data_IF_147051856502
#
_entry.id   IF_147051856502
#
_cell.length_a   1.000
_cell.length_b   1.000
_cell.length_c   1.000
_cell.angle_alpha   90.00
_cell.angle_beta   90.00
_cell.angle_gamma   90.00
#
_symmetry.space_group_name_H-M   'P 1'
#
loop_
_entity.id
_entity.type
_entity.pdbx_description
1 polymer ?
#
# COMPACT_ATOMS: atom_id res chain seq x y z
N UNK A 1 5.77 -28.43 -47.84
CA UNK A 1 5.68 -30.17 -47.56
C UNK A 1 6.70 -30.10 -46.16
N UNK A 2 7.10 -29.81 -45.07
CA UNK A 2 8.03 -30.38 -43.95
C UNK A 2 7.84 -29.58 -42.37
N UNK A 3 6.53 -29.54 -42.34
CA UNK A 3 6.18 -29.26 -40.80
C UNK A 3 5.35 -29.44 -39.73
N UNK A 4 5.56 -31.10 -40.11
CA UNK A 4 4.34 -32.08 -39.27
C UNK A 4 5.67 -33.07 -38.32
N UNK A 5 6.52 -32.93 -38.20
CA UNK A 5 7.45 -33.96 -37.68
C UNK A 5 7.79 -33.56 -36.32
N UNK A 6 8.36 -32.18 -36.25
CA UNK A 6 8.76 -31.77 -34.54
C UNK A 6 8.05 -31.96 -33.90
N UNK A 7 6.46 -31.65 -33.76
CA UNK A 7 5.68 -32.10 -32.75
C UNK A 7 5.55 -33.51 -32.63
N UNK A 8 5.36 -34.58 -33.72
CA UNK A 8 6.13 -35.98 -32.97
C UNK A 8 7.18 -36.34 -32.34
N UNK A 9 8.21 -35.89 -32.59
CA UNK A 9 9.66 -35.90 -32.08
C UNK A 9 9.60 -35.57 -30.53
N UNK A 10 8.99 -34.34 -30.27
CA UNK A 10 8.86 -33.80 -28.83
C UNK A 10 8.19 -34.71 -28.23
N UNK A 11 6.70 -35.20 -28.02
CA UNK A 11 6.35 -35.91 -27.80
C UNK A 11 6.44 -37.54 -27.38
N UNK A 12 7.19 -37.69 -28.22
CA UNK A 12 8.52 -39.22 -28.33
C UNK A 12 9.08 -39.14 -27.21
N UNK A 13 10.39 -37.68 -27.08
CA UNK A 13 11.29 -37.81 -26.35
C UNK A 13 10.71 -37.45 -24.75
N UNK A 14 9.67 -37.12 -24.35
CA UNK A 14 8.84 -36.44 -23.50
C UNK A 14 8.29 -37.95 -22.62
N UNK A 15 7.86 -38.75 -23.64
CA UNK A 15 7.21 -40.00 -22.83
C UNK A 15 8.28 -40.79 -22.83
N UNK A 16 9.53 -41.21 -23.71
CA UNK A 16 10.61 -41.91 -23.19
C UNK A 16 11.24 -41.19 -21.30
N UNK A 17 11.35 -39.48 -21.91
CA UNK A 17 12.05 -38.99 -20.30
C UNK A 17 10.90 -39.25 -19.54
N UNK A 18 9.77 -39.15 -19.42
CA UNK A 18 8.98 -40.14 -18.43
C UNK A 18 9.25 -41.80 -17.74
N UNK A 19 9.19 -42.11 -18.98
CA UNK A 19 9.77 -43.59 -18.50
C UNK A 19 10.74 -44.18 -18.18
N UNK A 20 11.71 -43.05 -18.41
CA UNK A 20 12.97 -43.46 -17.38
C UNK A 20 13.16 -42.88 -16.17
N UNK A 21 12.65 -41.61 -15.87
CA UNK A 21 12.21 -41.30 -14.34
C UNK A 21 11.52 -41.80 -13.38
N UNK A 22 10.52 -42.95 -14.18
CA UNK A 22 9.34 -43.60 -13.39
C UNK A 22 10.51 -45.07 -13.11
N UNK A 23 11.55 -45.21 -13.81
CA UNK A 23 12.13 -46.73 -13.39
C UNK A 23 13.66 -46.66 -12.46
N UNK A 24 13.66 -45.30 -12.16
CA UNK A 24 14.44 -45.18 -11.15
C UNK A 24 13.79 -45.52 -9.83
N UNK A 25 14.51 -46.35 -9.14
CA UNK A 25 14.30 -47.46 -7.94
C UNK A 25 13.92 -45.98 -6.37
N UNK A 26 13.31 -45.99 -6.10
CA UNK A 26 13.11 -45.53 -4.79
C UNK A 26 14.10 -44.68 -3.76
N UNK A 27 14.61 -45.94 -3.74
CA UNK A 27 15.90 -46.59 -2.71
C UNK A 27 17.16 -45.82 -2.44
N UNK A 28 17.46 -45.58 -4.29
CA UNK A 28 18.98 -44.90 -4.75
C UNK A 28 19.17 -43.27 -4.44
N UNK A 29 18.25 -42.06 -3.75
CA UNK A 29 18.30 -41.07 -3.73
C UNK A 29 18.85 -40.61 -2.43
N UNK A 30 18.94 -41.29 -1.39
CA UNK A 30 18.95 -41.75 0.24
C UNK A 30 19.78 -41.01 0.19
N UNK A 31 21.18 -40.70 -0.22
CA UNK A 31 22.43 -40.52 0.23
C UNK A 31 23.11 -38.91 -0.48
N UNK A 32 22.29 -38.16 -1.44
CA UNK A 32 22.72 -36.58 -1.27
C UNK A 32 21.37 -35.59 -1.21
N UNK A 33 21.95 -34.73 -0.32
CA UNK A 33 20.70 -33.79 0.67
C UNK A 33 20.36 -32.93 -0.75
N UNK A 34 19.90 -33.67 -1.65
CA UNK A 34 18.68 -32.36 -2.19
C UNK A 34 17.37 -32.35 -1.32
N UNK A 35 16.99 -31.25 -1.65
CA UNK A 35 15.74 -30.63 -1.09
C UNK A 35 14.85 -31.50 -2.39
N UNK A 36 13.62 -32.22 -1.43
CA UNK A 36 12.48 -32.65 -2.32
C UNK A 36 12.18 -31.98 -3.28
N UNK A 37 12.45 -31.59 -4.24
CA UNK A 37 11.16 -31.03 -5.15
C UNK A 37 10.05 -31.71 -5.39
N UNK A 38 8.90 -30.62 -4.65
CA UNK A 38 7.96 -31.17 -4.51
C UNK A 38 7.36 -31.24 -6.11
N UNK A 39 6.55 -32.25 -6.35
CA UNK A 39 5.46 -32.35 -7.56
C UNK A 39 4.69 -31.11 -7.03
N UNK A 40 4.38 -30.10 -7.61
CA UNK A 40 3.36 -29.28 -7.78
C UNK A 40 2.16 -29.80 -7.72
N UNK A 41 1.71 -31.05 -7.04
CA UNK A 41 0.15 -31.25 -6.86
C UNK A 41 -0.34 -30.07 -6.03
N UNK A 42 -1.03 -29.05 -6.59
CA UNK A 42 -1.75 -27.84 -5.94
C UNK A 42 -2.53 -28.77 -5.00
N UNK A 43 -2.04 -28.11 -3.69
CA UNK A 43 -3.26 -28.24 -2.46
C UNK A 43 -4.77 -27.98 -2.92
N UNK A 44 -5.10 -29.17 -2.80
CA UNK A 44 -6.44 -29.01 -2.94
C UNK A 44 -7.44 -28.08 -1.86
N UNK A 45 -8.51 -27.56 -2.20
CA UNK A 45 -9.19 -26.60 -1.94
C UNK A 45 -9.53 -27.43 0.08
N UNK A 46 -10.54 -28.09 -0.22
CA UNK A 46 -10.67 -29.85 0.45
C UNK A 46 -9.78 -29.78 1.51
N UNK A 47 -8.43 -30.05 0.93
CA UNK A 47 -7.41 -29.87 2.20
C UNK A 47 -6.70 -29.19 3.13
N UNK A 48 -7.38 -28.24 2.82
CA UNK A 48 -6.56 -26.31 3.36
C UNK A 48 -7.15 -26.25 4.91
N UNK A 49 -5.75 -26.98 5.68
CA UNK A 49 -5.77 -26.61 7.20
C UNK A 49 -6.64 -25.17 7.64
N UNK A 50 -7.57 -24.74 7.65
CA UNK A 50 -8.31 -23.67 7.51
C UNK A 50 -8.04 -23.00 8.98
N UNK A 51 -8.36 -24.24 10.34
CA UNK A 51 -8.27 -23.61 11.88
C UNK A 51 -6.26 -23.26 11.59
N UNK A 52 -5.62 -24.14 11.45
CA UNK A 52 -3.91 -24.19 12.18
C UNK A 52 -3.65 -22.52 11.01
N UNK A 53 -4.35 -22.67 9.74
CA UNK A 53 -3.98 -21.25 9.04
C UNK A 53 -4.83 -19.75 9.92
N UNK A 54 -5.39 -20.24 10.28
CA UNK A 54 -6.31 -18.78 10.99
C UNK A 54 -5.71 -18.71 12.22
N UNK A 55 -5.15 -20.00 12.94
CA UNK A 55 -4.20 -19.56 14.28
C UNK A 55 -2.63 -19.02 14.12
N UNK A 56 -2.39 -19.53 12.71
CA UNK A 56 -1.27 -18.72 12.46
C UNK A 56 -1.13 -17.54 11.84
N UNK A 57 -2.10 -17.28 11.10
CA UNK A 57 -2.44 -15.58 11.22
C UNK A 57 -2.09 -14.38 12.32
N UNK A 58 -3.30 -15.14 13.01
CA UNK A 58 -3.87 -14.42 14.33
C UNK A 58 -1.76 -14.22 15.38
N UNK A 59 -1.25 -15.71 15.22
CA UNK A 59 -0.38 -15.62 15.87
C UNK A 59 1.17 -14.58 15.25
N UNK A 60 0.95 -14.61 13.73
CA UNK A 60 1.79 -13.55 13.23
C UNK A 60 0.96 -12.11 12.80
N UNK A 61 0.12 -11.68 12.85
CA UNK A 61 0.16 -10.22 13.79
C UNK A 61 0.56 -9.92 14.70
N UNK A 62 0.30 -10.78 16.19
CA UNK A 62 0.37 -10.49 17.16
C UNK A 62 1.52 -10.30 17.42
N UNK A 63 2.88 -11.32 16.61
CA UNK A 63 4.06 -11.91 17.01
C UNK A 63 4.19 -12.42 18.15
N UNK A 64 2.58 -13.14 18.63
CA UNK A 64 2.99 -13.69 19.88
C UNK A 64 2.01 -15.23 20.34
N UNK A 65 2.30 -16.29 20.49
CA UNK A 65 1.26 -17.12 21.06
C UNK A 65 0.15 -17.31 21.89
N UNK A 66 0.38 -16.38 22.76
CA UNK A 66 -0.31 -15.86 24.29
C UNK A 66 -1.39 -15.23 23.93
N UNK A 67 -1.21 -13.83 22.98
CA UNK A 67 -1.76 -13.24 22.49
C UNK A 67 -3.08 -13.38 21.35
N UNK A 68 -2.40 -14.34 20.52
CA UNK A 68 -3.23 -15.21 19.67
C UNK A 68 -4.01 -16.07 19.99
N UNK A 69 -3.80 -16.94 21.10
CA UNK A 69 -4.47 -17.79 22.30
C UNK A 69 -5.89 -16.62 23.05
N UNK A 70 -5.19 -15.42 23.49
CA UNK A 70 -6.30 -15.09 23.93
C UNK A 70 -7.48 -14.19 22.69
N UNK A 71 -6.73 -13.51 21.59
CA UNK A 71 -7.84 -13.85 20.78
C UNK A 71 -8.71 -14.53 20.20
N UNK A 72 -8.48 -15.85 20.33
CA UNK A 72 -8.94 -16.77 19.41
C UNK A 72 -9.64 -17.70 20.65
N UNK A 73 -9.58 -17.56 21.84
CA UNK A 73 -10.56 -17.80 22.92
C UNK A 73 -9.86 -19.28 23.52
N UNK A 74 -8.45 -19.82 22.71
CA UNK A 74 -7.59 -20.95 23.18
C UNK A 74 -6.56 -20.85 23.86
N UNK A 75 -6.24 -21.92 24.35
CA UNK A 75 -4.50 -21.44 25.30
C UNK A 75 -3.75 -22.01 24.01
N UNK A 76 -2.63 -20.91 24.82
CA UNK A 76 -1.04 -20.78 24.18
C UNK A 76 -0.75 -22.44 23.74
N UNK A 77 -0.88 -23.17 24.33
CA UNK A 77 -0.46 -24.65 24.20
C UNK A 77 -0.74 -25.21 22.78
N UNK A 78 -2.67 -24.76 22.85
CA UNK A 78 -3.19 -25.17 22.03
C UNK A 78 -2.82 -24.55 20.28
N UNK A 79 -2.56 -23.52 20.55
CA UNK A 79 -1.94 -22.55 19.57
C UNK A 79 -0.37 -22.66 18.97
N UNK A 80 0.22 -23.21 19.69
CA UNK A 80 1.94 -23.71 19.51
C UNK A 80 1.74 -25.06 18.31
N UNK A 81 0.72 -26.11 19.22
CA UNK A 81 0.76 -27.27 18.70
C UNK A 81 -0.04 -27.21 17.22
N UNK A 82 -1.34 -26.48 17.10
CA UNK A 82 -1.75 -25.94 15.40
C UNK A 82 -0.60 -25.17 14.87
N UNK A 83 0.38 -24.46 14.76
CA UNK A 83 1.18 -23.44 14.08
C UNK A 83 2.31 -24.46 13.49
N UNK A 84 2.52 -25.38 14.49
CA UNK A 84 3.40 -26.69 14.26
C UNK A 84 2.75 -27.97 13.70
N UNK A 85 1.38 -27.90 13.74
CA UNK A 85 1.04 -29.18 12.73
C UNK A 85 0.90 -28.22 11.02
N UNK A 86 0.90 -27.25 11.12
CA UNK A 86 0.26 -26.50 9.90
C UNK A 86 1.91 -26.65 9.16
N UNK A 87 3.07 -26.17 10.18
CA UNK A 87 4.89 -26.32 9.39
C UNK A 87 5.11 -27.44 8.91
N UNK A 88 4.72 -28.60 9.81
CA UNK A 88 4.51 -29.88 9.01
C UNK A 88 4.12 -30.31 7.93
N UNK A 89 2.81 -29.83 7.86
CA UNK A 89 2.37 -30.06 6.73
C UNK A 89 2.71 -29.27 5.11
N UNK A 90 3.35 -27.72 5.84
CA UNK A 90 4.30 -26.92 4.75
C UNK A 90 5.72 -27.55 4.31
N UNK A 91 5.52 -27.94 5.07
CA UNK A 91 7.20 -28.85 5.50
C UNK A 91 8.02 -27.52 5.29
N UNK A 92 7.62 -26.21 6.27
CA UNK A 92 8.51 -25.34 6.44
C UNK A 92 8.19 -24.19 7.48
N UNK A 93 9.23 -24.06 8.12
CA UNK A 93 9.16 -23.07 9.49
C UNK A 93 8.51 -21.65 9.11
N UNK A 94 8.00 -21.42 9.77
CA UNK A 94 6.64 -20.23 9.98
C UNK A 94 7.29 -18.97 10.59
N UNK A 95 7.26 -19.60 12.15
CA UNK A 95 8.34 -18.56 12.74
C UNK A 95 9.31 -18.87 13.45
N UNK A 96 10.72 -18.26 13.43
CA UNK A 96 11.83 -17.89 14.97
C UNK A 96 11.47 -17.78 15.97
N UNK A 97 12.02 -18.40 16.89
CA UNK A 97 11.93 -18.27 18.30
C UNK A 97 13.04 -17.22 18.79
N UNK A 98 12.81 -16.15 19.06
CA UNK A 98 13.73 -15.39 19.59
C UNK A 98 13.89 -15.80 21.37
N UNK A 99 14.72 -14.70 22.18
CA UNK A 99 14.78 -14.70 23.57
C UNK A 99 13.56 -13.95 24.15
N UNK A 100 13.55 -12.74 23.05
CA UNK A 100 12.17 -11.93 23.79
C UNK A 100 11.10 -12.32 22.64
N UNK A 101 10.66 -13.02 22.09
CA UNK A 101 9.68 -12.96 21.52
C UNK A 101 9.71 -13.89 20.65
N UNK A 102 8.59 -13.83 19.71
CA UNK A 102 8.55 -14.98 18.06
C UNK A 102 8.92 -13.62 17.09
N UNK A 103 9.57 -14.18 16.07
CA UNK A 103 9.78 -13.62 14.70
C UNK A 103 9.31 -14.48 13.45
N UNK A 104 8.61 -13.91 12.66
CA UNK A 104 8.17 -14.35 11.53
C UNK A 104 9.75 -14.98 10.53
N UNK A 105 9.68 -15.72 9.61
CA UNK A 105 10.76 -16.23 9.18
C UNK A 105 10.07 -15.67 7.86
N UNK A 106 11.34 -15.94 6.04
CA UNK A 106 10.58 -15.23 5.19
C UNK A 106 9.67 -16.23 4.63
N UNK A 107 9.51 -17.30 4.41
CA UNK A 107 8.29 -17.81 4.21
C UNK A 107 6.87 -17.74 5.34
N UNK A 108 6.52 -17.08 6.75
CA UNK A 108 5.81 -16.40 7.22
C UNK A 108 5.47 -15.55 6.15
N UNK A 109 6.50 -14.43 6.37
CA UNK A 109 6.23 -12.53 5.78
C UNK A 109 5.78 -13.24 4.47
N UNK A 110 6.12 -14.06 3.53
CA UNK A 110 5.00 -14.52 2.25
C UNK A 110 3.73 -14.76 2.20
N UNK A 111 3.46 -15.74 3.40
CA UNK A 111 2.44 -16.25 4.03
C UNK A 111 1.15 -15.57 4.63
N UNK A 112 2.01 -14.61 5.60
CA UNK A 112 0.94 -13.60 6.25
C UNK A 112 0.05 -13.02 5.19
N UNK A 113 0.32 -11.88 4.45
CA UNK A 113 -0.67 -11.15 3.35
C UNK A 113 -1.63 -11.78 3.11
N UNK A 114 -1.73 -12.71 2.36
CA UNK A 114 -2.44 -13.86 1.68
C UNK A 114 -3.49 -13.89 3.09
N UNK A 115 -3.04 -14.31 3.93
CA UNK A 115 -4.41 -14.56 4.56
C UNK A 115 -5.23 -13.96 5.17
N UNK A 116 -4.32 -12.80 5.37
CA UNK A 116 -4.90 -11.76 6.05
C UNK A 116 -6.13 -11.06 5.60
N UNK A 117 -5.67 -10.69 4.18
CA UNK A 117 -6.92 -10.56 2.76
C UNK A 117 -7.75 -11.62 2.65
N UNK A 118 -7.36 -13.12 2.53
CA UNK A 118 -8.14 -13.93 2.66
C UNK A 118 -9.58 -14.13 3.42
N UNK A 119 -9.08 -14.42 5.05
CA UNK A 119 -9.67 -14.06 6.24
C UNK A 119 -10.86 -12.71 6.15
N UNK A 120 -10.35 -11.71 6.05
CA UNK A 120 -10.99 -10.40 5.84
C UNK A 120 -12.34 -10.44 4.98
N UNK A 121 -11.71 -11.07 3.64
CA UNK A 121 -12.44 -10.85 2.42
C UNK A 121 -13.83 -11.62 2.93
N UNK A 122 -13.35 -13.08 3.39
CA UNK A 122 -14.55 -13.86 4.35
C UNK A 122 -15.55 -13.49 5.13
N UNK A 123 -14.93 -12.96 6.10
CA UNK A 123 -15.60 -12.13 7.12
C UNK A 123 -16.76 -10.49 6.65
N UNK A 124 -15.53 -10.43 5.58
CA UNK A 124 -16.59 -9.43 5.26
C UNK A 124 -17.88 -9.49 4.30
N UNK A 125 -17.98 -10.86 3.46
CA UNK A 125 -19.11 -11.55 2.98
C UNK A 125 -19.86 -11.73 3.83
N UNK A 126 -20.07 -12.45 5.16
CA UNK A 126 -20.19 -12.97 6.08
C UNK A 126 -21.49 -11.91 6.67
N UNK A 127 -20.66 -10.84 6.94
CA UNK A 127 -21.36 -9.65 7.58
C UNK A 127 -22.12 -8.82 6.96
N UNK A 128 -21.99 -8.90 5.23
CA UNK A 128 -23.06 -8.44 4.72
C UNK A 128 -24.05 -9.63 4.49
N UNK A 129 -23.87 -10.62 4.42
CA UNK A 129 -24.84 -12.02 4.32
C UNK A 129 -26.14 -11.41 5.32
N UNK A 130 -25.69 -11.15 6.86
CA UNK A 130 -26.30 -10.87 8.19
C UNK A 130 -26.81 -9.88 8.29
N UNK A 131 -26.59 -8.64 7.47
CA UNK A 131 -27.02 -7.17 6.93
C UNK A 131 -28.11 -7.73 6.18
N UNK A 132 -28.15 -8.60 4.80
CA UNK A 132 -29.04 -8.33 4.01
C UNK A 132 -28.56 -7.80 2.79
N UNK A 133 -27.37 -6.91 3.49
CA UNK A 133 -27.20 -5.78 2.48
C UNK A 133 -25.76 -6.63 1.52
N UNK A 134 -26.10 -6.25 0.10
CA UNK A 134 -25.14 -7.19 -0.91
C UNK A 134 -24.50 -5.72 -1.97
N UNK A 135 -24.06 -5.38 -1.22
CA UNK A 135 -22.91 -3.90 -1.83
C UNK A 135 -21.66 -4.56 -1.72
N UNK A 136 -21.34 -4.01 -2.85
CA UNK A 136 -19.66 -4.24 -2.71
C UNK A 136 -18.69 -3.34 -1.72
N UNK A 137 -18.09 -3.66 -0.91
CA UNK A 137 -17.41 -2.65 -0.30
C UNK A 137 -16.25 -2.52 -1.04
N UNK A 138 -15.52 -1.51 -1.07
CA UNK A 138 -14.21 -1.09 -1.52
C UNK A 138 -13.97 -0.40 -0.69
N UNK A 139 -12.40 -0.84 0.05
CA UNK A 139 -11.49 -0.15 1.02
C UNK A 139 -10.43 0.68 0.59
N UNK A 140 -10.44 1.81 0.56
CA UNK A 140 -9.43 2.63 0.09
C UNK A 140 -8.22 3.59 1.05
N UNK A 141 -7.26 3.21 1.02
CA UNK A 141 -6.58 4.06 1.59
C UNK A 141 -5.93 5.19 1.07
N UNK A 142 -6.10 6.75 1.91
CA UNK A 142 -5.58 7.32 0.78
C UNK A 142 -4.63 8.18 1.91
N UNK A 143 -3.91 9.33 1.21
CA UNK A 143 -3.12 10.29 2.25
C UNK A 143 -3.86 11.36 2.53
N UNK A 144 -4.31 12.27 3.02
CA UNK A 144 -5.13 13.08 3.46
C UNK A 144 -5.41 14.14 3.18
N UNK A 145 -4.01 14.59 2.71
CA UNK A 145 -3.69 15.92 1.10
C UNK A 145 -4.36 15.40 0.31
N UNK A 146 -4.49 14.58 -0.09
CA UNK A 146 -5.16 14.00 -1.82
C UNK A 146 -6.50 13.86 -1.18
N UNK A 147 -7.02 12.94 0.05
CA UNK A 147 -8.54 13.18 0.32
C UNK A 147 -8.65 14.24 0.75
N UNK A 148 -8.75 15.21 1.09
CA UNK A 148 -9.49 16.22 1.42
C UNK A 148 -9.26 17.46 0.24
N UNK A 149 -8.35 17.66 -0.33
CA UNK A 149 -8.29 18.96 -1.70
C UNK A 149 -8.49 18.04 -2.44
N UNK A 150 -8.47 16.79 -3.19
CA UNK A 150 -9.02 16.39 -3.92
C UNK A 150 -10.12 15.16 -4.02
N UNK A 151 -10.33 14.18 -3.79
CA UNK A 151 -10.72 13.32 -3.82
C UNK A 151 -12.22 13.49 -3.22
N UNK A 152 -12.38 14.05 -1.79
CA UNK A 152 -13.56 14.36 -1.44
C UNK A 152 -14.90 15.34 -2.16
N UNK A 153 -14.14 16.27 -2.72
CA UNK A 153 -15.03 17.15 -3.60
C UNK A 153 -15.63 16.19 -4.59
N UNK A 154 -15.13 15.26 -5.42
CA UNK A 154 -15.81 14.32 -6.45
C UNK A 154 -16.30 13.29 -6.38
N UNK A 155 -16.59 12.64 -4.99
CA UNK A 155 -16.60 11.28 -4.40
C UNK A 155 -18.33 11.12 -4.59
N UNK A 156 -19.19 12.65 -4.62
CA UNK A 156 -20.61 12.42 -4.96
C UNK A 156 -20.99 12.01 -6.41
N UNK A 157 -20.44 12.25 -7.28
CA UNK A 157 -20.23 12.03 -8.71
C UNK A 157 -19.76 10.40 -8.87
N UNK A 158 -18.84 9.82 -8.07
CA UNK A 158 -18.97 8.40 -8.46
C UNK A 158 -19.89 7.75 -7.28
N UNK A 159 -20.17 8.11 -6.36
CA UNK A 159 -21.73 7.68 -5.74
C UNK A 159 -23.00 7.31 -6.23
N UNK A 160 -23.15 8.75 -7.20
CA UNK A 160 -24.11 8.44 -8.14
C UNK A 160 -24.31 7.32 -9.23
N UNK A 161 -22.93 7.51 -9.63
CA UNK A 161 -23.05 6.46 -10.51
C UNK A 161 -22.94 5.21 -10.35
N UNK A 162 -22.09 5.09 -8.89
CA UNK A 162 -22.22 3.55 -8.37
C UNK A 162 -22.81 3.28 -7.26
N UNK A 163 -23.99 3.53 -6.82
CA UNK A 163 -25.34 3.47 -5.78
C UNK A 163 -24.65 2.16 -5.22
N UNK A 164 -24.60 1.06 -5.58
CA UNK A 164 -24.09 -0.87 -5.15
C UNK A 164 -22.77 -0.63 -4.75
N UNK A 165 -22.13 0.25 -4.66
CA UNK A 165 -21.07 0.37 -3.88
C UNK A 165 -20.44 1.25 -2.19
N UNK A 166 -20.14 0.12 -1.49
CA UNK A 166 -19.86 0.58 -0.54
C UNK A 166 -18.23 1.57 -0.29
N UNK A 167 -18.60 1.94 -0.30
CA UNK A 167 -17.02 3.20 -0.36
C UNK A 167 -16.64 3.06 1.19
N UNK A 168 -14.71 2.90 1.26
CA UNK A 168 -14.96 2.97 2.66
C UNK A 168 -13.56 3.43 2.55
N UNK A 169 -13.14 5.00 3.15
CA UNK A 169 -11.86 5.89 3.10
C UNK A 169 -10.77 5.64 4.33
N UNK A 170 -9.83 5.18 4.20
CA UNK A 170 -9.08 5.23 5.46
C UNK A 170 -7.91 6.26 5.49
N UNK A 171 -8.31 7.25 6.12
CA UNK A 171 -7.13 8.22 5.80
C UNK A 171 -5.53 8.22 6.76
N UNK A 172 -4.28 8.25 5.89
CA UNK A 172 -3.25 8.03 7.04
C UNK A 172 -2.30 9.23 6.37
N UNK A 173 -0.59 8.71 7.01
CA UNK A 173 -0.05 9.76 6.62
C UNK A 173 1.15 8.84 5.43
N UNK A 174 0.73 8.56 4.84
CA UNK A 174 1.27 7.53 3.88
C UNK A 174 2.49 6.60 4.04
N UNK A 175 1.47 5.92 5.15
CA UNK A 175 2.45 4.91 6.10
C UNK A 175 1.32 3.28 6.43
N UNK A 176 0.55 3.51 5.37
CA UNK A 176 -0.70 2.10 5.82
C UNK A 176 0.18 0.87 4.92
N UNK A 177 0.20 -0.09 5.65
CA UNK A 177 0.44 -1.30 4.93
C UNK A 177 -1.12 -2.11 4.36
N UNK A 178 -0.67 -1.78 2.94
CA UNK A 178 -2.14 -2.12 2.47
C UNK A 178 -2.83 -3.74 2.97
N UNK A 179 -1.92 -4.92 2.93
CA UNK A 179 -2.59 -5.88 3.77
C UNK A 179 -3.23 -5.84 4.82
N UNK A 180 -2.48 -5.26 6.32
CA UNK A 180 -2.61 -5.21 7.20
C UNK A 180 -4.01 -4.41 7.72
N UNK A 181 -4.26 -3.60 6.67
CA UNK A 181 -5.02 -2.38 6.95
C UNK A 181 -6.32 -2.40 5.77
N UNK A 182 -6.12 -4.00 4.84
CA UNK A 182 -6.78 -4.32 4.17
C UNK A 182 -7.49 -3.36 3.01
N UNK A 183 -6.61 -3.02 2.60
CA UNK A 183 -6.75 -1.94 1.44
C UNK A 183 -7.21 -2.74 0.02
N UNK A 184 -8.44 -2.50 -0.82
CA UNK A 184 -8.31 -2.54 -1.95
C UNK A 184 -7.04 -1.42 -2.89
N UNK A 185 -7.29 -0.34 -2.62
CA UNK A 185 -6.10 0.46 -2.98
C UNK A 185 -5.60 1.33 -2.17
N UNK A 186 -4.44 2.01 -2.43
CA UNK A 186 -4.25 3.06 -2.16
C UNK A 186 -3.49 4.38 -2.51
N UNK A 187 -4.31 5.28 -2.24
CA UNK A 187 -4.01 6.23 -3.04
C UNK A 187 -2.42 7.27 -2.15
N UNK A 188 -1.64 7.14 -2.52
CA UNK A 188 -0.12 7.55 -1.92
C UNK A 188 0.39 8.80 -2.56
N UNK A 189 1.35 9.41 -2.06
CA UNK A 189 2.67 10.34 -2.38
C UNK A 189 3.98 9.69 -2.60
N UNK A 190 4.61 9.47 -3.60
CA UNK A 190 5.98 9.19 -3.77
C UNK A 190 6.46 8.96 -5.18
N UNK A 191 7.64 8.55 -5.31
CA UNK A 191 8.44 8.16 -6.49
C UNK A 191 7.76 7.57 -7.70
N UNK A 192 6.55 6.44 -6.77
CA UNK A 192 6.22 5.53 -7.70
C UNK A 192 6.71 3.95 -7.62
N UNK A 193 7.70 3.91 -6.66
CA UNK A 193 8.41 1.96 -6.37
C UNK A 193 8.24 1.75 -5.04
N UNK A 194 7.23 0.86 -4.95
CA UNK A 194 6.80 0.51 -3.95
C UNK A 194 6.55 -1.30 -4.45
N UNK A 195 7.70 -2.06 -3.47
CA UNK A 195 7.64 -2.85 -3.95
C UNK A 195 6.23 -4.28 -3.83
N UNK A 196 6.10 -5.39 -5.04
CA UNK A 196 4.66 -6.22 -4.72
C UNK A 196 3.54 -5.25 -4.86
N UNK A 197 3.66 -4.38 -5.59
CA UNK A 197 2.54 -3.31 -5.34
C UNK A 197 2.08 -3.12 -7.40
N UNK A 198 1.35 -3.06 -7.83
CA UNK A 198 1.26 -1.96 -9.23
C UNK A 198 0.98 -0.78 -8.71
N UNK A 199 1.64 0.32 -9.80
CA UNK A 199 1.36 1.14 -9.33
C UNK A 199 1.04 2.49 -10.75
N UNK A 200 0.14 3.00 -10.53
CA UNK A 200 -0.95 3.96 -11.37
C UNK A 200 -0.12 5.56 -11.17
N UNK A 201 0.33 6.01 -12.47
CA UNK A 201 0.86 7.59 -11.78
C UNK A 201 -0.77 7.69 -12.01
N UNK A 202 -1.08 8.94 -11.36
CA UNK A 202 -2.12 9.95 -10.77
C UNK A 202 -1.77 11.53 -11.70
N UNK A 203 -1.30 12.33 -10.85
CA UNK A 203 -0.85 13.57 -10.89
C UNK A 203 0.52 13.74 -10.47
N UNK A 204 1.14 14.62 -10.69
CA UNK A 204 1.75 15.07 -10.39
C UNK A 204 1.73 16.09 -9.07
N UNK A 205 2.52 16.63 -8.08
CA UNK A 205 2.50 17.14 -6.49
C UNK A 205 3.66 18.61 -6.90
N UNK A 206 3.85 19.36 -7.78
CA UNK A 206 5.10 19.79 -6.90
C UNK A 206 4.72 21.16 -5.83
N UNK A 207 5.59 21.17 -5.53
CA UNK A 207 5.75 22.17 -3.84
C UNK A 207 5.87 23.13 -3.82
N UNK A 208 5.12 24.48 -3.44
CA UNK A 208 5.78 25.57 -3.20
C UNK A 208 5.54 25.81 -1.68
N UNK A 209 5.88 27.07 -1.16
CA UNK A 209 5.44 27.81 -0.48
C UNK A 209 4.55 28.57 0.25
N UNK A 210 3.68 28.10 1.17
CA UNK A 210 2.69 29.17 1.36
C UNK A 210 2.31 29.69 3.05
N UNK A 211 2.23 30.77 2.95
CA UNK A 211 1.69 31.54 4.53
C UNK A 211 0.69 31.75 4.78
N UNK A 212 0.16 32.92 5.59
CA UNK A 212 -0.55 33.88 5.65
C UNK A 212 -0.50 35.01 4.68
N UNK A 213 -1.23 35.75 4.22
CA UNK A 213 -1.15 36.91 3.78
C UNK A 213 -0.25 38.17 4.66
N UNK A 214 -0.08 37.99 6.33
CA UNK A 214 0.26 38.89 6.83
C UNK A 214 1.68 38.60 6.63
N UNK A 215 2.76 37.26 6.50
CA UNK A 215 3.72 36.68 6.88
C UNK A 215 4.37 37.19 5.04
N UNK A 216 3.64 37.15 3.77
CA UNK A 216 3.45 37.06 2.68
C UNK A 216 4.04 38.89 2.32
N UNK A 217 3.38 39.48 2.78
CA UNK A 217 3.73 41.13 2.52
C UNK A 217 5.32 41.33 3.23
N UNK A 218 6.09 40.63 3.81
CA UNK A 218 7.41 40.68 4.40
C UNK A 218 8.32 40.12 3.24
N UNK A 219 7.85 39.11 2.47
CA UNK A 219 8.66 38.22 1.71
C UNK A 219 8.64 38.96 -0.19
N UNK A 220 9.96 39.89 -0.40
CA UNK A 220 9.82 40.24 -1.47
C UNK A 220 10.56 39.77 -2.60
N UNK A 221 11.45 38.83 -2.03
CA UNK A 221 11.84 37.85 -2.56
C UNK A 221 11.98 36.47 -2.38
N UNK A 222 12.62 35.36 -3.21
CA UNK A 222 12.57 34.05 -2.55
C UNK A 222 13.50 33.87 -1.45
N UNK A 223 14.54 34.78 -1.27
CA UNK A 223 16.22 34.12 -0.16
C UNK A 223 15.22 35.25 1.19
N UNK A 224 14.47 35.68 0.98
CA UNK A 224 13.25 36.47 2.27
C UNK A 224 12.97 35.27 3.55
N UNK A 225 12.45 33.84 2.57
CA UNK A 225 12.10 32.54 3.66
C UNK A 225 12.83 32.47 4.18
N UNK A 226 14.06 32.61 4.41
CA UNK A 226 15.23 31.95 5.21
C UNK A 226 14.76 32.70 6.62
N UNK A 227 14.31 33.82 7.01
CA UNK A 227 13.83 34.76 7.80
C UNK A 227 12.74 34.71 8.62
N UNK A 228 11.78 33.64 7.96
CA UNK A 228 10.69 33.30 8.47
C UNK A 228 10.56 31.83 9.27
N UNK A 229 9.90 31.62 9.82
CA UNK A 229 9.60 30.06 10.18
C UNK A 229 9.89 29.08 9.18
N UNK A 230 10.38 28.26 9.16
CA UNK A 230 10.15 27.20 7.81
C UNK A 230 9.33 25.83 8.40
N UNK A 231 8.66 25.87 8.40
CA UNK A 231 7.69 24.28 8.87
C UNK A 231 7.74 23.24 7.70
N UNK A 232 8.01 22.33 8.97
CA UNK A 232 9.40 21.29 8.16
C UNK A 232 8.11 20.11 7.98
N UNK A 233 8.25 19.06 6.74
CA UNK A 233 7.64 17.45 6.86
C UNK A 233 9.15 16.31 7.37
N UNK A 234 8.86 15.64 7.84
CA UNK A 234 8.91 14.45 7.77
C UNK A 234 9.79 14.11 6.52
N UNK A 235 9.98 14.71 5.50
CA UNK A 235 10.55 13.75 4.30
C UNK A 235 11.63 15.15 4.18
N UNK A 236 12.29 15.11 4.28
CA UNK A 236 13.50 15.83 4.75
C UNK A 236 14.10 17.15 4.08
N UNK A 237 14.08 16.49 2.67
CA UNK A 237 15.04 17.30 1.50
C UNK A 237 13.90 18.55 0.85
N UNK A 238 12.63 18.36 1.26
CA UNK A 238 11.64 19.34 0.42
C UNK A 238 12.23 21.02 0.30
N UNK A 239 12.54 21.56 1.75
CA UNK A 239 12.90 22.87 1.03
C UNK A 239 14.30 23.12 0.69
N UNK A 240 15.15 22.01 1.28
CA UNK A 240 16.54 22.49 0.29
C UNK A 240 16.51 22.05 -1.33
N UNK A 241 15.35 21.30 -1.90
CA UNK A 241 15.10 21.34 -3.19
C UNK A 241 14.94 22.48 -3.73
N UNK A 242 13.58 23.17 -2.85
CA UNK A 242 13.03 24.30 -3.22
C UNK A 242 13.68 25.66 -3.47
N UNK A 243 14.77 25.45 -2.47
CA UNK A 243 15.69 26.79 -2.56
C UNK A 243 16.85 26.44 -3.29
N UNK A 244 16.99 25.61 -4.08
CA UNK A 244 18.15 25.09 -4.80
C UNK A 244 17.21 25.42 -6.02
N UNK A 245 15.71 25.33 -6.46
CA UNK A 245 15.37 25.51 -7.55
C UNK A 245 15.39 27.12 -7.41
N UNK A 246 14.91 27.37 -6.59
CA UNK A 246 14.64 29.01 -6.55
C UNK A 246 16.37 29.72 -6.86
N UNK A 247 17.62 28.99 -6.82
CA UNK A 247 18.83 29.54 -7.42
C UNK A 247 20.09 29.72 -6.06
N UNK A 248 19.14 29.57 -4.49
CA UNK A 248 19.83 30.01 -3.40
C UNK A 248 19.97 28.30 -2.90
N UNK A 249 21.33 29.11 -1.68
CA UNK A 249 21.35 27.73 -1.00
C UNK A 249 21.14 27.63 0.06
N UNK A 250 20.18 26.47 0.50
CA UNK A 250 19.28 26.41 1.54
C UNK A 250 19.72 26.74 2.81
N UNK A 251 18.96 27.35 3.74
CA UNK A 251 19.72 27.95 5.02
C UNK A 251 19.95 26.13 5.96
N UNK A 252 19.84 26.62 7.18
CA UNK A 252 19.82 25.21 8.07
C UNK A 252 19.02 25.51 8.69
N UNK A 253 18.04 24.04 7.97
CA UNK A 253 16.49 24.06 9.03
C UNK A 253 16.48 23.58 10.56
N UNK A 254 16.08 24.42 11.03
CA UNK A 254 15.23 24.22 12.51
C UNK A 254 14.00 24.31 12.28
N UNK A 255 13.39 23.60 14.05
CA UNK A 255 12.36 24.42 14.12
C UNK A 255 11.25 23.55 13.82
N UNK A 256 10.20 23.62 13.81
CA UNK A 256 8.98 22.67 13.68
C UNK A 256 8.61 20.95 12.69
N UNK A 257 8.48 20.31 13.26
CA UNK A 257 8.08 19.15 12.37
C UNK A 257 7.04 18.25 12.22
N UNK A 258 6.06 18.45 10.93
CA UNK A 258 5.46 17.42 10.71
C UNK A 258 5.19 16.71 10.21
N UNK A 259 4.01 15.31 10.49
CA UNK A 259 3.74 14.00 9.88
C UNK A 259 2.90 14.46 8.54
N UNK A 260 2.13 15.26 8.50
CA UNK A 260 0.75 16.09 7.90
C UNK A 260 1.12 16.91 7.00
N UNK A 261 1.09 17.54 5.55
CA UNK A 261 0.87 18.72 5.15
C UNK A 261 -0.49 19.25 5.78
N UNK A 262 -1.55 18.53 5.95
CA UNK A 262 -2.58 19.56 6.85
C UNK A 262 -2.37 20.37 7.92
N UNK A 263 -1.82 19.29 8.78
CA UNK A 263 -1.36 19.84 9.81
C UNK A 263 -0.24 21.13 9.66
N UNK A 264 0.42 20.87 8.46
CA UNK A 264 1.75 22.06 8.18
C UNK A 264 0.78 22.99 7.87
N UNK A 265 -0.02 23.00 6.84
CA UNK A 265 -0.73 24.32 6.15
C UNK A 265 -1.88 24.89 7.28
N UNK A 266 -2.48 24.33 8.48
CA UNK A 266 -2.96 24.48 9.27
C UNK A 266 -2.26 25.58 10.34
N UNK A 267 -0.72 25.29 10.53
CA UNK A 267 0.04 25.78 11.49
C UNK A 267 0.35 27.17 10.37
N UNK A 268 1.05 26.90 8.85
CA UNK A 268 1.09 28.04 8.20
C UNK A 268 -0.15 29.17 8.71
N UNK A 269 -1.51 28.70 7.86
CA UNK A 269 -2.61 29.32 8.27
C UNK A 269 -2.98 30.12 9.53
N UNK A 270 -2.13 29.53 10.78
CA UNK A 270 -2.19 30.25 12.11
C UNK A 270 -0.89 31.14 12.35
N UNK A 271 -0.35 31.82 10.91
CA UNK A 271 1.36 32.43 11.05
C UNK A 271 2.21 32.26 11.69
N UNK A 272 2.18 30.75 11.78
CA UNK A 272 3.52 30.58 12.70
C UNK A 272 4.49 30.62 12.00
N UNK A 273 4.79 30.15 10.54
CA UNK A 273 5.56 30.10 9.69
C UNK A 273 4.98 29.88 8.36
N UNK A 274 6.21 29.73 7.08
CA UNK A 274 5.82 29.38 5.80
C UNK A 274 5.98 27.75 5.80
N UNK A 275 4.83 27.15 5.31
CA UNK A 275 4.98 25.79 4.85
C UNK A 275 5.30 25.64 3.12
N UNK A 276 6.04 24.24 2.92
CA UNK A 276 5.86 23.87 1.52
C UNK A 276 5.38 22.31 1.38
N UNK A 277 3.99 22.45 0.53
CA UNK A 277 3.48 22.10 -0.07
C UNK A 277 2.87 21.76 -1.48
N UNK A 278 2.19 20.23 -1.96
CA UNK A 278 1.49 20.76 -3.35
C UNK A 278 0.22 21.56 -2.83
N UNK A 279 0.39 22.84 -3.63
CA UNK A 279 -0.14 23.64 -3.59
C UNK A 279 -1.79 24.05 -4.35
N UNK A 280 -1.38 22.66 -5.49
CA UNK A 280 -3.12 22.38 -6.21
C UNK A 280 -3.89 21.63 -5.44
N UNK A 281 -3.57 21.10 -3.76
CA UNK A 281 -4.56 20.29 -2.98
C UNK A 281 -4.83 21.43 -1.67
N UNK A 282 -4.76 22.41 -1.91
CA UNK A 282 -4.81 23.85 -0.66
C UNK A 282 -5.30 25.08 -0.97
N UNK A 283 -6.19 24.63 -2.96
CA UNK A 283 -6.94 25.73 -3.73
C UNK A 283 -8.47 26.68 -2.84
N UNK A 284 -8.96 25.56 -1.63
CA UNK A 284 -10.10 26.14 -1.21
C UNK A 284 -9.35 27.16 -0.05
N UNK A 285 -7.99 26.80 0.72
CA UNK A 285 -7.66 27.47 1.81
C UNK A 285 -6.76 28.84 1.28
N UNK A 286 -6.51 28.89 0.03
CA UNK A 286 -6.28 29.83 -0.82
C UNK A 286 -7.40 31.02 -1.39
N UNK A 287 -8.19 30.45 -1.85
CA UNK A 287 -9.67 30.93 -2.44
C UNK A 287 -10.43 31.56 -1.42
N UNK A 288 -10.08 30.72 0.10
CA UNK A 288 -11.00 31.67 1.14
C UNK A 288 -10.09 32.76 1.96
N UNK A 289 -8.63 32.70 1.39
CA UNK A 289 -7.54 34.23 1.95
C UNK A 289 -6.88 33.28 3.04
N UNK A 290 -6.83 32.06 3.26
CA UNK A 290 -6.08 32.04 4.58
C UNK A 290 -4.78 31.66 4.46
N UNK A 291 -4.32 31.42 3.36
CA UNK A 291 -2.54 30.98 3.04
C UNK A 291 -2.56 31.58 1.90
N UNK A 292 -1.65 32.22 1.46
CA UNK A 292 -0.86 33.05 -0.10
C UNK A 292 -0.15 32.23 -0.53
N UNK A 293 0.20 31.45 -1.82
CA UNK A 293 1.35 31.40 -2.38
C UNK A 293 2.40 32.53 -2.92
N UNK A 294 3.07 33.04 -2.22
CA UNK A 294 4.40 34.18 -2.02
C UNK A 294 5.29 33.72 -3.32
N UNK A 295 5.42 32.64 -3.88
CA UNK A 295 6.19 32.60 -5.18
C UNK A 295 5.85 31.91 -5.70
N UNK A 296 6.08 31.75 -7.43
CA UNK A 296 5.06 30.61 -8.14
C UNK A 296 6.80 29.45 -8.51
N UNK A 297 8.03 29.63 -8.34
CA UNK A 297 8.54 28.76 -7.98
C UNK A 297 8.55 27.37 -7.40
N UNK A 298 8.43 26.13 -7.94
CA UNK A 298 8.64 24.79 -7.21
C UNK A 298 9.45 23.92 -7.26
N UNK A 299 9.03 23.25 -6.64
CA UNK A 299 10.29 21.60 -6.27
C UNK A 299 9.51 20.33 -6.65
N UNK A 300 10.01 19.88 -7.47
CA UNK A 300 9.12 18.64 -7.73
C UNK A 300 10.16 17.22 -6.74
N UNK A 301 9.09 16.89 -5.75
CA UNK A 301 9.66 15.64 -4.81
C UNK A 301 9.12 14.35 -4.70
N UNK A 302 7.72 14.04 -5.82
CA UNK A 302 7.01 13.04 -6.24
C UNK A 302 5.29 13.42 -6.79
N UNK A 303 5.06 12.34 -6.97
CA UNK A 303 3.74 12.48 -7.76
C UNK A 303 2.44 11.79 -7.08
N UNK A 304 1.10 11.87 -6.86
CA UNK A 304 -0.05 11.17 -6.54
C UNK A 304 0.24 9.50 -7.44
N UNK A 305 -0.29 8.57 -6.50
CA UNK A 305 -0.34 7.32 -7.29
C UNK A 305 -1.69 6.57 -6.57
N UNK A 306 -2.16 5.79 -7.76
CA UNK A 306 -3.28 4.78 -7.42
C UNK A 306 -2.79 3.65 -7.42
N UNK A 307 -2.44 2.58 -6.49
CA UNK A 307 -2.02 1.80 -6.05
C UNK A 307 -2.93 0.19 -5.49
N UNK A 308 -2.11 -0.80 -6.15
CA UNK A 308 -2.82 -2.13 -5.59
C UNK A 308 -1.80 -3.60 -5.57
N UNK A 309 -2.44 -4.59 -4.52
CA UNK A 309 -1.10 -5.52 -4.33
C UNK A 309 -1.10 -6.33 -5.73
N UNK A 310 0.20 -6.72 -6.29
CA UNK A 310 -0.23 -7.43 -7.46
C UNK A 310 -0.91 -8.74 -7.09
N UNK A 311 -0.73 -9.57 -6.21
CA UNK A 311 -1.09 -10.73 -5.47
C UNK A 311 -2.80 -10.84 -5.76
N UNK A 312 -3.35 -9.40 -6.04
CA UNK A 312 -4.77 -9.47 -5.58
C UNK A 312 -5.48 -9.25 -6.65
N UNK A 313 -6.89 -10.19 -7.36
CA UNK A 313 -7.29 -10.04 -8.58
C UNK A 313 -8.29 -8.44 -8.35
N UNK A 314 -8.54 -7.51 -9.38
CA UNK A 314 -9.28 -6.48 -9.52
C UNK A 314 -10.73 -7.08 -9.45
N UNK A 315 -11.51 -6.66 -8.63
CA UNK A 315 -12.91 -6.79 -8.90
C UNK A 315 -13.91 -5.72 -9.66
N UNK A 316 -15.28 -6.07 -9.66
CA UNK A 316 -15.84 -5.30 -10.31
C UNK A 316 -16.07 -3.73 -9.94
N UNK A 317 -16.07 -3.89 -8.76
CA UNK A 317 -16.17 -1.99 -7.57
C UNK A 317 -14.67 -1.94 -7.82
N UNK A 318 -13.17 -2.57 -7.63
CA UNK A 318 -12.04 -2.00 -8.14
C UNK A 318 -12.02 -1.09 -9.26
N UNK A 319 -12.58 -2.36 -10.47
CA UNK A 319 -12.27 -1.61 -11.80
C UNK A 319 -13.33 -0.13 -12.20
N UNK A 320 -14.16 -0.30 -11.35
CA UNK A 320 -15.00 1.13 -11.51
C UNK A 320 -14.75 2.24 -11.04
N UNK A 321 -13.96 2.47 -9.67
CA UNK A 321 -13.53 3.29 -9.43
C UNK A 321 -11.86 3.54 -9.45
N UNK A 322 -11.31 2.41 -10.33
CA UNK A 322 -9.83 3.05 -10.90
C UNK A 322 -10.35 4.16 -11.98
N UNK A 323 -11.26 3.54 -12.93
CA UNK A 323 -11.62 3.75 -14.26
C UNK A 323 -12.12 5.42 -13.86
N UNK A 324 -13.10 5.61 -13.34
CA UNK A 324 -13.68 6.88 -12.65
C UNK A 324 -12.41 8.04 -11.89
N UNK A 325 -11.41 7.19 -11.62
CA UNK A 325 -10.77 8.01 -10.59
C UNK A 325 -9.89 8.36 -12.06
N UNK A 326 -9.07 8.07 -13.00
CA UNK A 326 -8.14 7.97 -13.67
C UNK A 326 -9.34 9.14 -14.64
N UNK A 327 -10.45 9.07 -14.99
CA UNK A 327 -11.10 9.99 -16.08
C UNK A 327 -10.95 11.37 -15.40
N UNK A 328 -11.52 11.34 -14.10
CA UNK A 328 -11.71 12.48 -13.29
C UNK A 328 -10.19 13.52 -13.44
N UNK A 329 -8.94 12.62 -12.82
CA UNK A 329 -7.83 13.37 -13.39
C UNK A 329 -7.46 13.65 -14.93
N UNK A 330 -7.63 13.03 -15.69
CA UNK A 330 -7.61 13.57 -17.34
C UNK A 330 -8.38 14.66 -17.56
N UNK A 331 -9.26 15.04 -17.08
CA UNK A 331 -10.66 16.31 -16.97
C UNK A 331 -9.91 17.23 -16.69
N UNK A 332 -9.14 17.47 -15.70
CA UNK A 332 -8.32 18.31 -15.44
C UNK A 332 -7.59 19.50 -16.01
N UNK A 333 -7.69 20.37 -16.51
CA UNK A 333 -7.24 21.20 -17.24
C UNK A 333 -5.48 21.26 -17.18
N UNK A 334 -4.42 20.97 -17.90
CA UNK A 334 -3.04 20.72 -17.92
C UNK A 334 -2.85 22.08 -17.13
N UNK A 335 -1.75 22.05 -16.02
CA UNK A 335 -1.33 22.97 -15.29
C UNK A 335 -0.23 22.94 -15.86
N UNK A 336 -0.20 24.35 -17.34
CA UNK A 336 0.48 24.69 -17.81
C UNK A 336 1.80 25.14 -16.88
N UNK A 337 3.11 24.64 -16.71
CA UNK A 337 4.03 25.28 -15.85
C UNK A 337 5.02 26.34 -16.66
#
# INVERSE_FOLDING_TARGET
MASVDVIGACNHLMTQTMALLRALDKRSILGLGMRKTWALDTMDISQLPLNALRVFEASARHCSFTRAGLELRVTQTAVSHQVKALEEVLGVTLFKRLPRGLALTDEGHALLPVLTDAFRRMSATLSQLEEGNFDEILTIGVVGTFAIGWLLPRLSDFKAEHPHVDLRLKTNNNRADMVLDGLDFFLRFGDGAWHGTEAIHLMDAPLSPVCTPTVAQRLRKPADLAEVELLRSYRLDEWSLWFRAAGLTPPHLRGWMFDSSLTLVEAAARGVGAALVPVAMFSHEIEAGRIVQPFQITAMTGSYWLTRLKSRAETASMKAFRQWLIAEVEELPSLDV
#
